data_IF_122574355633
#
_entry.id   IF_122574355633
#
_cell.length_a   1.000
_cell.length_b   1.000
_cell.length_c   1.000
_cell.angle_alpha   90.00
_cell.angle_beta   90.00
_cell.angle_gamma   90.00
#
_symmetry.space_group_name_H-M   'P 1'
#
loop_
_entity.id
_entity.type
_entity.pdbx_description
1 polymer ?
#
# COMPACT_ATOMS: atom_id res chain seq x y z
N UNK A 1 11.14 11.44 1.22
CA UNK A 1 12.59 11.48 0.50
C UNK A 1 13.24 11.25 1.43
N UNK A 2 14.05 10.16 1.09
CA UNK A 2 14.03 8.72 2.50
C UNK A 2 15.47 8.93 3.24
N UNK A 3 15.37 8.60 4.48
CA UNK A 3 16.17 8.84 5.51
C UNK A 3 17.13 9.83 5.69
N UNK A 4 17.15 10.17 6.58
CA UNK A 4 18.61 10.64 7.12
C UNK A 4 20.25 9.88 7.99
N UNK A 5 19.65 8.53 7.72
CA UNK A 5 20.61 7.68 8.53
C UNK A 5 20.37 6.24 7.75
N UNK A 6 21.42 5.65 8.01
CA UNK A 6 21.43 3.92 6.83
C UNK A 6 22.18 3.21 8.00
N UNK A 7 21.23 2.38 8.56
CA UNK A 7 21.71 1.41 9.50
C UNK A 7 22.12 2.34 10.72
N UNK A 8 21.88 3.13 11.09
CA UNK A 8 21.70 3.63 12.16
C UNK A 8 23.13 4.73 12.61
N UNK A 9 23.52 5.16 11.02
CA UNK A 9 24.69 5.69 10.68
C UNK A 9 23.89 7.31 9.88
N UNK A 10 23.96 8.11 10.23
CA UNK A 10 24.10 9.68 9.12
C UNK A 10 24.63 9.38 8.06
N UNK A 11 24.05 9.62 6.51
CA UNK A 11 24.56 9.62 5.07
C UNK A 11 24.11 10.60 4.31
N UNK A 12 24.83 10.96 4.19
CA UNK A 12 24.97 12.21 2.69
C UNK A 12 24.00 11.83 1.51
N UNK A 13 23.60 13.10 0.81
CA UNK A 13 22.61 12.06 -0.23
C UNK A 13 23.37 11.98 -1.31
N UNK A 14 24.15 12.58 -1.47
CA UNK A 14 25.02 11.81 -2.67
C UNK A 14 25.58 10.07 -2.53
N UNK A 15 25.63 9.78 -1.35
CA UNK A 15 26.36 9.01 -1.13
C UNK A 15 25.02 7.79 -1.45
N UNK A 16 24.03 8.40 -1.06
CA UNK A 16 22.40 7.42 -1.40
C UNK A 16 22.13 7.20 -2.32
N UNK A 17 22.32 8.36 -3.16
CA UNK A 17 21.52 8.14 -4.55
C UNK A 17 22.60 8.32 -6.22
N UNK A 18 24.16 8.73 -5.30
CA UNK A 18 25.67 8.42 -6.32
C UNK A 18 25.86 9.85 -6.88
N UNK A 19 26.53 10.82 -6.76
CA UNK A 19 26.97 12.41 -7.29
C UNK A 19 25.87 12.87 -8.32
N UNK A 20 25.21 13.65 -8.07
CA UNK A 20 24.49 14.32 -9.41
C UNK A 20 25.27 14.60 -10.26
N UNK A 21 24.61 14.17 -12.02
CA UNK A 21 25.29 14.15 -13.19
C UNK A 21 24.26 15.00 -13.74
N UNK A 22 24.47 16.18 -14.52
CA UNK A 22 23.89 16.91 -15.59
C UNK A 22 23.72 16.02 -16.67
N UNK A 23 22.31 15.94 -17.33
CA UNK A 23 22.27 14.73 -18.62
C UNK A 23 23.25 15.20 -19.64
N UNK A 24 24.14 16.17 -19.86
CA UNK A 24 25.15 16.39 -20.62
C UNK A 24 26.53 15.84 -20.53
N UNK A 25 26.54 15.26 -18.87
CA UNK A 25 28.07 14.72 -18.77
C UNK A 25 27.97 12.97 -18.10
N UNK A 26 26.33 12.73 -18.75
CA UNK A 26 26.07 10.97 -18.58
C UNK A 26 26.79 10.34 -19.16
N UNK A 27 28.13 9.73 -19.09
CA UNK A 27 28.71 8.27 -19.94
C UNK A 27 28.50 7.35 -19.50
N UNK A 28 28.42 5.94 -20.58
CA UNK A 28 28.32 4.60 -20.32
C UNK A 28 29.06 4.30 -18.79
N UNK A 29 30.39 5.10 -18.64
CA UNK A 29 31.00 4.69 -17.52
C UNK A 29 30.38 5.11 -16.04
N UNK A 30 30.02 6.19 -16.32
CA UNK A 30 29.50 7.14 -15.24
C UNK A 30 28.14 6.00 -15.12
N UNK A 31 27.43 5.76 -16.02
CA UNK A 31 26.46 4.71 -15.72
C UNK A 31 26.60 3.04 -14.76
N UNK A 32 27.57 3.01 -15.24
CA UNK A 32 28.09 1.76 -14.83
C UNK A 32 28.89 1.68 -13.22
N UNK A 33 29.18 2.92 -12.55
CA UNK A 33 29.40 3.10 -11.23
C UNK A 33 28.40 2.26 -10.37
N UNK A 34 28.54 1.42 -9.52
CA UNK A 34 27.78 0.98 -8.41
C UNK A 34 27.42 2.22 -7.44
N UNK A 35 25.84 2.29 -7.57
CA UNK A 35 25.73 3.22 -6.28
C UNK A 35 25.53 2.40 -5.27
N UNK A 36 26.19 2.86 -4.22
CA UNK A 36 26.96 2.02 -2.85
C UNK A 36 25.62 1.11 -2.09
N UNK A 37 24.34 2.17 -2.05
CA UNK A 37 23.67 1.68 -1.09
C UNK A 37 22.21 1.45 -1.82
N UNK A 38 21.53 1.03 -3.47
CA UNK A 38 20.98 1.01 -4.20
C UNK A 38 21.33 -0.70 -4.78
N UNK A 39 22.66 -0.65 -4.77
CA UNK A 39 23.44 -2.36 -4.88
C UNK A 39 22.80 -3.51 -3.75
N UNK A 40 22.45 -3.08 -3.02
CA UNK A 40 21.49 -3.59 -2.18
C UNK A 40 20.06 -4.48 -2.91
N UNK A 41 19.69 -3.35 -3.49
CA UNK A 41 18.02 -3.14 -4.08
C UNK A 41 18.48 -3.92 -5.33
N UNK A 42 19.62 -4.16 -5.72
CA UNK A 42 19.78 -5.12 -7.55
C UNK A 42 20.53 -6.42 -6.92
N UNK A 43 20.75 -6.29 -5.56
CA UNK A 43 21.84 -8.02 -5.32
C UNK A 43 20.83 -9.22 -4.34
N UNK A 44 19.24 -8.45 -4.05
CA UNK A 44 18.22 -9.10 -3.60
C UNK A 44 17.97 -10.19 -4.61
N UNK A 45 18.02 -11.28 -4.39
CA UNK A 45 16.98 -12.53 -4.79
C UNK A 45 15.32 -12.15 -4.55
N UNK A 46 14.89 -11.46 -4.77
CA UNK A 46 13.42 -11.45 -4.34
C UNK A 46 12.51 -12.90 -4.26
N UNK A 47 12.93 -13.59 -5.06
CA UNK A 47 12.27 -14.97 -5.75
C UNK A 47 12.44 -15.78 -4.04
N UNK A 48 13.58 -15.56 -4.20
CA UNK A 48 14.44 -16.48 -2.71
C UNK A 48 13.45 -16.26 -1.44
N UNK A 49 13.93 -14.31 -1.23
CA UNK A 49 12.95 -13.93 0.09
C UNK A 49 11.28 -14.69 -0.14
N UNK A 50 10.61 -14.16 -1.20
CA UNK A 50 9.37 -14.36 -1.54
C UNK A 50 9.19 -15.72 -1.10
N UNK A 51 9.76 -16.66 -1.97
CA UNK A 51 9.38 -17.95 -1.31
C UNK A 51 9.89 -18.44 0.06
N UNK A 52 10.60 -18.31 1.24
CA UNK A 52 10.57 -18.25 2.62
C UNK A 52 9.88 -17.63 3.26
N UNK A 53 9.07 -16.56 3.00
CA UNK A 53 8.06 -15.69 3.13
C UNK A 53 6.87 -16.42 2.96
N UNK A 54 6.66 -17.05 1.99
CA UNK A 54 5.55 -17.91 1.69
C UNK A 54 5.38 -19.23 2.60
N UNK A 55 6.65 -19.85 3.17
CA UNK A 55 6.35 -20.73 3.65
C UNK A 55 6.51 -20.46 5.37
N UNK A 56 6.35 -19.24 6.02
CA UNK A 56 6.42 -18.75 7.18
C UNK A 56 4.85 -18.49 7.31
N UNK A 57 3.99 -17.73 6.17
CA UNK A 57 2.86 -17.09 6.10
C UNK A 57 2.09 -17.71 5.42
N UNK A 58 2.06 -19.32 6.04
CA UNK A 58 0.49 -20.22 5.53
C UNK A 58 -0.30 -19.61 5.83
N UNK A 59 -1.04 -19.28 4.78
CA UNK A 59 -2.85 -18.81 5.54
C UNK A 59 -2.72 -17.23 5.10
N UNK A 60 -1.58 -16.33 5.59
CA UNK A 60 -1.55 -14.78 5.17
C UNK A 60 -0.70 -14.41 4.34
N UNK A 61 -0.55 -15.43 2.95
CA UNK A 61 0.61 -14.90 1.87
C UNK A 61 0.23 -14.10 1.51
N UNK A 62 -0.57 -13.41 1.21
CA UNK A 62 -1.24 -11.83 1.18
C UNK A 62 -0.40 -11.06 1.86
N UNK A 63 0.02 -11.05 2.99
CA UNK A 63 1.04 -10.24 3.83
C UNK A 63 2.38 -10.15 3.58
N UNK A 64 2.53 -11.24 2.31
CA UNK A 64 4.65 -11.28 1.93
C UNK A 64 4.89 -10.39 1.42
N UNK A 65 4.54 -9.83 0.27
CA UNK A 65 4.97 -8.95 -0.55
C UNK A 65 5.19 -7.46 0.31
N UNK A 66 4.13 -6.61 1.50
CA UNK A 66 4.26 -6.13 2.43
C UNK A 66 5.49 -5.94 2.94
N UNK A 67 5.37 -7.40 3.85
CA UNK A 67 6.99 -7.51 4.65
C UNK A 67 7.98 -7.99 3.78
N UNK A 68 8.11 -8.54 2.73
CA UNK A 68 9.48 -8.33 1.56
C UNK A 68 9.92 -6.90 1.08
N UNK A 69 8.65 -5.74 1.39
CA UNK A 69 9.33 -4.62 0.94
C UNK A 69 9.78 -4.23 2.32
N UNK A 70 9.12 -4.53 3.50
CA UNK A 70 9.48 -3.84 4.80
C UNK A 70 11.17 -4.39 5.12
N UNK A 71 11.29 -5.71 4.90
CA UNK A 71 12.54 -6.63 5.13
C UNK A 71 13.49 -5.97 3.95
N UNK A 72 13.53 -5.99 2.96
CA UNK A 72 14.15 -5.90 1.71
C UNK A 72 14.48 -4.23 1.17
N UNK A 73 13.61 -3.35 1.32
CA UNK A 73 13.75 -2.01 1.07
C UNK A 73 13.75 -1.36 2.14
N UNK A 74 12.89 -1.33 3.22
CA UNK A 74 12.47 -0.13 4.04
C UNK A 74 13.33 -0.24 5.38
N UNK A 75 13.85 -1.49 5.49
CA UNK A 75 14.71 -2.15 7.00
C UNK A 75 16.22 -1.21 7.21
N UNK A 76 16.74 -0.72 6.25
CA UNK A 76 17.38 -0.20 6.19
C UNK A 76 17.54 1.64 5.91
N UNK A 77 16.18 1.92 6.52
CA UNK A 77 15.91 3.41 6.89
C UNK A 77 15.21 3.40 8.27
N UNK A 78 15.82 3.81 9.33
CA UNK A 78 15.17 3.45 10.36
C UNK A 78 14.03 3.55 10.82
N UNK A 79 13.22 2.97 11.23
CA UNK A 79 11.85 2.82 11.65
C UNK A 79 10.69 3.14 10.41
N UNK A 80 10.97 2.84 9.06
CA UNK A 80 10.33 3.04 7.81
C UNK A 80 9.97 1.86 7.70
N UNK A 81 10.08 0.55 8.02
CA UNK A 81 10.40 -1.14 7.88
C UNK A 81 9.14 -1.61 9.09
N UNK A 82 8.49 -1.03 9.50
CA UNK A 82 7.28 -1.06 10.59
C UNK A 82 6.09 -1.20 9.92
N UNK A 83 5.69 -2.59 10.62
CA UNK A 83 4.19 -3.07 9.88
C UNK A 83 3.39 -2.41 10.40
N UNK A 84 3.46 -2.27 12.40
CA UNK A 84 2.78 -1.25 13.34
C UNK A 84 2.85 -0.23 13.39
N UNK A 85 3.34 0.24 12.85
CA UNK A 85 3.49 1.80 12.85
C UNK A 85 2.18 2.87 12.04
N UNK A 86 1.96 3.42 12.49
CA UNK A 86 0.86 4.35 11.57
C UNK A 86 1.14 5.65 10.76
N UNK A 87 0.31 5.89 9.86
CA UNK A 87 0.73 7.11 9.32
C UNK A 87 -0.35 8.11 9.35
N UNK A 88 0.17 9.54 9.47
CA UNK A 88 -0.36 10.60 9.79
C UNK A 88 0.58 11.44 9.22
N UNK A 89 0.31 13.17 9.41
CA UNK A 89 1.11 14.12 9.58
C UNK A 89 1.23 14.41 10.90
N UNK A 90 2.32 15.10 11.22
CA UNK A 90 3.39 15.57 12.61
C UNK A 90 2.16 16.95 13.26
N UNK A 91 1.65 17.69 12.16
CA UNK A 91 1.02 18.77 13.08
C UNK A 91 -0.45 18.01 13.93
N UNK A 92 -1.00 16.54 13.26
CA UNK A 92 -2.11 16.28 13.32
C UNK A 92 -2.11 15.37 14.44
N UNK A 93 -0.88 14.73 15.08
CA UNK A 93 -0.79 13.15 16.15
C UNK A 93 -1.39 14.25 17.37
N UNK A 94 -1.50 15.09 18.15
CA UNK A 94 -1.62 16.07 18.81
C UNK A 94 -3.12 15.54 19.23
N UNK A 95 -4.38 16.23 17.77
CA UNK A 95 -5.56 15.99 17.91
C UNK A 95 -5.91 14.48 18.14
N UNK A 96 -5.24 14.03 17.02
CA UNK A 96 -5.28 12.38 17.08
C UNK A 96 -5.32 11.49 17.92
N UNK A 97 -4.54 12.03 19.30
CA UNK A 97 -4.14 11.50 20.65
C UNK A 97 -5.00 12.08 20.98
N UNK A 98 -5.77 13.40 21.27
CA UNK A 98 -6.75 14.04 22.17
C UNK A 98 -7.85 12.90 21.97
N UNK A 99 -8.66 12.83 20.71
CA UNK A 99 -10.01 12.83 19.86
C UNK A 99 -9.85 10.57 20.22
N UNK A 100 -8.58 10.42 20.31
CA UNK A 100 -8.03 8.90 19.95
C UNK A 100 -7.31 8.38 21.56
N UNK A 101 -8.01 8.15 22.86
CA UNK A 101 -6.94 7.68 23.76
C UNK A 101 -6.40 6.80 23.66
N UNK A 102 -6.82 5.86 23.36
CA UNK A 102 -6.25 4.10 22.99
C UNK A 102 -5.31 4.33 21.59
N UNK A 103 -4.84 5.30 21.25
CA UNK A 103 -4.08 5.26 20.21
C UNK A 103 -2.56 6.42 20.82
N UNK A 104 -2.70 6.73 22.11
CA UNK A 104 -1.11 7.42 22.95
C UNK A 104 -0.20 6.76 23.02
N UNK A 105 -0.50 5.39 22.91
CA UNK A 105 1.03 4.69 23.36
C UNK A 105 1.60 3.64 21.76
N UNK A 106 1.04 4.41 20.74
CA UNK A 106 0.80 3.94 19.26
C UNK A 106 1.97 4.70 18.68
N UNK A 107 2.68 4.14 17.88
CA UNK A 107 3.80 4.60 16.97
C UNK A 107 3.23 5.32 15.61
N UNK A 108 3.73 6.41 15.29
CA UNK A 108 3.18 6.77 14.36
C UNK A 108 4.81 7.33 13.26
N UNK A 109 4.21 6.72 11.93
CA UNK A 109 5.24 7.70 11.06
C UNK A 109 5.21 8.85 10.65
N UNK A 110 5.46 9.85 10.65
CA UNK A 110 5.49 11.22 10.06
C UNK A 110 6.62 11.36 9.17
N UNK A 111 6.37 12.62 8.32
CA UNK A 111 6.64 13.53 6.97
C UNK A 111 8.08 13.86 7.87
N UNK A 112 9.29 13.79 6.83
CA UNK A 112 10.30 14.98 7.60
C UNK A 112 9.90 16.21 7.07
N UNK A 113 9.85 17.39 8.21
CA UNK A 113 8.83 18.27 8.33
C UNK A 113 10.27 19.54 7.22
N UNK A 114 11.73 19.04 6.75
CA UNK A 114 12.20 19.36 5.69
C UNK A 114 12.32 19.05 4.30
N UNK A 115 11.48 18.47 3.66
CA UNK A 115 10.70 18.01 2.84
C UNK A 115 9.10 18.20 1.83
N UNK A 116 8.55 18.30 0.91
CA UNK A 116 7.43 18.21 0.55
C UNK A 116 6.67 17.33 1.72
N UNK A 117 5.46 17.64 2.26
CA UNK A 117 4.99 17.33 3.12
C UNK A 117 4.56 16.34 3.15
N UNK A 118 3.75 16.18 1.44
CA UNK A 118 3.33 15.40 0.86
C UNK A 118 3.81 14.08 0.03
N UNK A 119 3.92 12.84 0.26
CA UNK A 119 4.47 12.00 -0.17
C UNK A 119 3.04 11.10 -1.04
N UNK A 120 2.47 11.18 -2.09
CA UNK A 120 1.69 10.26 -2.66
C UNK A 120 2.05 8.87 -3.26
N UNK A 121 1.71 7.85 -2.73
CA UNK A 121 2.29 6.50 -3.62
C UNK A 121 0.57 5.77 -4.19
N UNK A 122 0.74 6.21 -5.53
CA UNK A 122 -0.51 5.64 -6.20
C UNK A 122 -0.47 4.61 -6.14
N UNK A 123 -1.59 3.57 -6.23
CA UNK A 123 -1.83 1.92 -6.57
C UNK A 123 -3.14 1.89 -7.32
N UNK A 124 -3.90 0.90 -7.03
CA UNK A 124 -4.76 0.89 -7.48
C UNK A 124 -5.65 -0.62 -6.79
N UNK A 125 -6.98 -0.38 -6.79
CA UNK A 125 -7.95 -0.86 -6.05
C UNK A 125 -9.04 -2.03 -7.30
N UNK A 126 -7.86 -3.22 -6.96
CA UNK A 126 -8.72 -3.80 -7.95
C UNK A 126 -10.11 -4.79 -7.54
N UNK A 127 -10.09 -6.15 -8.46
CA UNK A 127 -11.81 -6.16 -7.73
C UNK A 127 -11.57 -7.09 -6.42
N UNK A 128 -13.19 -6.87 -5.43
CA UNK A 128 -12.97 -7.69 -4.39
C UNK A 128 -12.65 -9.06 -4.45
N UNK A 129 -12.26 -10.03 -2.98
CA UNK A 129 -12.03 -11.37 -3.06
C UNK A 129 -13.17 -12.14 -4.08
N UNK A 130 -12.58 -12.63 -5.00
CA UNK A 130 -13.48 -13.38 -5.71
C UNK A 130 -14.37 -13.34 -7.09
N UNK A 131 -13.89 -11.70 -7.22
CA UNK A 131 -14.27 -11.24 -8.16
C UNK A 131 -13.14 -10.79 -9.45
N UNK A 132 -13.59 -10.91 -10.46
CA UNK A 132 -12.52 -10.48 -11.66
C UNK A 132 -11.99 -8.93 -11.75
N UNK A 133 -10.73 -8.83 -11.83
CA UNK A 133 -10.06 -7.66 -12.01
C UNK A 133 -9.85 -7.15 -13.60
N UNK A 134 -10.38 -6.15 -14.11
CA UNK A 134 -10.28 -6.14 -15.44
C UNK A 134 -10.32 -4.71 -15.98
N UNK A 135 -9.82 -4.02 -17.06
CA UNK A 135 -9.57 -2.78 -16.95
C UNK A 135 -10.84 -2.02 -16.91
N UNK A 136 -11.74 -2.36 -17.25
CA UNK A 136 -13.12 -1.76 -17.06
C UNK A 136 -14.01 -1.79 -15.87
N UNK A 137 -13.11 -2.11 -14.39
CA UNK A 137 -13.38 -2.31 -13.27
C UNK A 137 -12.28 -2.37 -11.81
N UNK A 138 -11.12 -1.46 -12.24
CA UNK A 138 -9.85 -1.38 -11.62
C UNK A 138 -10.47 0.32 -11.56
N UNK A 139 -9.50 0.61 -10.07
CA UNK A 139 -10.15 2.13 -9.23
C UNK A 139 -8.87 2.56 -9.15
N UNK A 140 -8.50 4.21 -9.47
CA UNK A 140 -7.40 4.95 -8.66
C UNK A 140 -7.50 4.47 -7.57
N UNK A 141 -6.30 4.02 -6.77
CA UNK A 141 -6.30 4.12 -5.56
C UNK A 141 -4.79 5.13 -4.62
N UNK A 142 -4.85 6.22 -4.03
CA UNK A 142 -4.22 6.66 -3.38
C UNK A 142 -3.99 6.83 -1.74
N UNK A 143 -2.61 6.47 -1.57
CA UNK A 143 -2.09 6.47 -0.24
C UNK A 143 -1.13 7.48 -0.03
N UNK A 144 -1.36 8.31 1.43
CA UNK A 144 -0.68 9.63 1.70
C UNK A 144 -1.02 9.89 3.61
N UNK A 145 -0.09 10.22 4.23
CA UNK A 145 -0.64 9.82 5.96
C UNK A 145 -1.38 10.81 6.31
N UNK A 146 -1.89 11.98 5.34
CA UNK A 146 -3.20 12.95 5.03
C UNK A 146 -4.41 12.20 4.55
N UNK A 147 -4.39 11.17 3.70
CA UNK A 147 -5.30 10.49 2.93
C UNK A 147 -5.14 8.97 2.47
N UNK A 148 -6.10 8.29 2.38
CA UNK A 148 -6.14 6.86 1.64
C UNK A 148 -7.70 6.56 1.37
N UNK A 149 -7.31 6.50 -0.40
CA UNK A 149 -8.69 6.42 -0.72
C UNK A 149 -8.61 6.32 -2.14
N UNK A 150 -9.87 7.09 -2.91
CA UNK A 150 -9.76 7.15 -4.21
C UNK A 150 -10.73 8.47 -4.45
N UNK A 151 -10.47 9.34 -4.38
CA UNK A 151 -10.72 10.98 -4.61
C UNK A 151 -11.79 11.48 -5.40
N UNK A 152 -11.60 10.57 -6.45
CA UNK A 152 -12.07 11.12 -7.89
C UNK A 152 -13.01 10.08 -8.48
N UNK A 153 -13.17 9.21 -8.07
CA UNK A 153 -13.96 8.14 -8.37
C UNK A 153 -15.14 7.15 -7.55
N UNK A 154 -16.16 6.95 -7.89
CA UNK A 154 -16.95 7.06 -9.28
C UNK A 154 -17.61 8.22 -9.43
N UNK A 155 -17.72 9.18 -8.71
CA UNK A 155 -18.66 10.07 -8.54
C UNK A 155 -20.09 9.52 -8.67
N UNK A 156 -20.46 8.87 -7.42
CA UNK A 156 -21.83 8.07 -6.87
C UNK A 156 -21.42 6.62 -8.12
N UNK A 157 -21.42 6.63 -9.06
CA UNK A 157 -21.38 5.51 -9.79
C UNK A 157 -21.33 4.20 -8.83
N UNK A 158 -21.93 3.16 -9.65
CA UNK A 158 -21.28 1.35 -9.32
C UNK A 158 -20.21 0.82 -10.33
N UNK A 159 -19.43 0.44 -9.69
CA UNK A 159 -18.36 -0.50 -10.24
C UNK A 159 -19.12 -2.05 -10.33
N UNK A 160 -19.25 -2.17 -12.11
CA UNK A 160 -19.73 -3.89 -11.90
C UNK A 160 -18.31 -5.14 -11.58
N UNK A 161 -18.79 -6.22 -10.94
CA UNK A 161 -17.47 -6.96 -10.70
C UNK A 161 -18.16 -8.22 -11.26
N UNK A 162 -17.93 -8.60 -12.04
CA UNK A 162 -18.15 -10.26 -12.75
C UNK A 162 -16.81 -11.06 -11.66
N UNK A 163 -17.37 -12.42 -11.69
CA UNK A 163 -16.54 -13.33 -10.52
C UNK A 163 -15.36 -13.78 -11.66
N UNK A 164 -14.29 -14.12 -10.78
CA UNK A 164 -13.39 -14.72 -11.26
C UNK A 164 -13.21 -16.21 -11.30
N UNK A 165 -13.24 -16.82 -12.60
CA UNK A 165 -13.12 -17.76 -12.52
C UNK A 165 -12.15 -18.60 -11.35
N UNK A 166 -12.34 -20.14 -11.26
CA UNK A 166 -11.56 -20.63 -9.90
C UNK A 166 -10.42 -21.02 -10.95
N UNK A 167 -10.50 -21.42 -12.29
CA UNK A 167 -9.26 -21.92 -12.65
C UNK A 167 -9.30 -21.39 -14.27
N UNK A 168 -7.99 -21.26 -15.16
CA UNK A 168 -8.43 -20.58 -16.54
C UNK A 168 -8.99 -22.37 -17.35
N UNK A 169 -10.08 -22.71 -17.03
CA UNK A 169 -10.48 -23.50 -17.64
C UNK A 169 -12.23 -23.02 -17.84
N UNK A 170 -12.81 -22.50 -18.87
CA UNK A 170 -14.35 -22.02 -19.18
C UNK A 170 -14.75 -23.43 -18.93
N UNK A 171 -16.09 -23.18 -18.09
CA UNK A 171 -17.28 -23.72 -17.80
C UNK A 171 -17.00 -25.19 -16.66
N UNK A 172 -16.48 -24.66 -15.42
CA UNK A 172 -17.00 -25.54 -14.28
C UNK A 172 -18.17 -24.41 -13.64
N UNK A 173 -19.42 -24.76 -13.80
CA UNK A 173 -20.73 -24.18 -14.31
C UNK A 173 -20.86 -23.43 -12.40
N UNK A 174 -21.03 -22.17 -12.77
CA UNK A 174 -20.85 -20.90 -11.69
C UNK A 174 -22.28 -20.65 -11.60
N UNK A 175 -23.35 -21.49 -11.72
CA UNK A 175 -24.52 -21.19 -11.90
C UNK A 175 -24.74 -20.95 -10.59
N UNK A 176 -25.29 -19.60 -10.09
CA UNK A 176 -25.74 -18.98 -9.12
C UNK A 176 -24.83 -18.16 -8.17
N UNK A 177 -23.56 -17.43 -8.84
CA UNK A 177 -23.15 -16.29 -8.06
C UNK A 177 -23.05 -15.02 -9.35
N UNK A 178 -23.61 -14.04 -8.41
CA UNK A 178 -24.29 -12.78 -9.05
C UNK A 178 -23.33 -12.10 -9.32
N UNK A 179 -23.43 -11.18 -10.14
CA UNK A 179 -22.35 -10.06 -10.34
C UNK A 179 -22.76 -8.87 -9.03
N UNK A 180 -21.39 -8.35 -8.86
CA UNK A 180 -21.32 -7.49 -7.52
C UNK A 180 -21.41 -5.92 -8.16
N UNK A 181 -22.50 -5.44 -8.00
CA UNK A 181 -22.34 -4.04 -8.35
C UNK A 181 -21.90 -2.87 -6.25
N UNK A 182 -20.47 -2.43 -6.65
CA UNK A 182 -20.30 -1.69 -5.56
C UNK A 182 -20.13 -0.06 -5.96
N UNK A 183 -20.59 0.81 -4.88
CA UNK A 183 -20.10 2.14 -5.12
C UNK A 183 -18.48 2.07 -4.77
N UNK A 184 -17.31 2.62 -5.52
CA UNK A 184 -16.19 2.74 -5.06
C UNK A 184 -16.01 3.92 -4.36
N UNK A 185 -14.75 4.68 -3.82
CA UNK A 185 -14.64 5.66 -3.97
C UNK A 185 -14.78 6.84 -2.68
N UNK A 186 -13.93 8.31 -2.41
CA UNK A 186 -14.06 8.51 -1.56
C UNK A 186 -12.51 7.67 -0.85
N UNK A 187 -12.60 8.45 0.58
CA UNK A 187 -11.18 7.99 1.00
C UNK A 187 -11.30 8.52 2.73
N UNK A 188 -10.53 7.94 3.42
CA UNK A 188 -9.93 8.49 4.69
C UNK A 188 -9.45 10.16 4.43
N UNK A 189 -9.43 10.99 4.99
CA UNK A 189 -8.61 11.90 5.32
C UNK A 189 -7.92 11.52 6.71
N UNK A 190 -7.78 10.65 6.85
CA UNK A 190 -6.95 10.05 8.06
C UNK A 190 -6.63 8.78 8.10
N UNK A 191 -5.25 8.60 7.45
CA UNK A 191 -4.91 7.39 7.25
C UNK A 191 -4.60 6.24 7.74
N UNK A 192 -4.57 6.83 9.28
CA UNK A 192 -4.74 6.14 10.25
C UNK A 192 -5.91 5.37 11.03
N UNK A 193 -7.03 5.45 10.54
CA UNK A 193 -8.32 5.01 10.33
C UNK A 193 -8.92 4.11 9.27
N UNK A 194 -7.81 3.79 8.29
CA UNK A 194 -7.67 2.96 6.93
C UNK A 194 -7.51 1.63 7.66
N UNK A 195 -8.34 0.66 6.61
CA UNK A 195 -8.59 -0.72 7.13
C UNK A 195 -9.20 -1.46 7.85
N UNK A 196 -10.20 -0.76 8.53
CA UNK A 196 -11.41 -1.23 9.42
C UNK A 196 -12.40 -1.03 9.06
N UNK A 197 -13.26 -2.15 9.84
CA UNK A 197 -14.65 -2.02 9.55
C UNK A 197 -15.82 -0.81 9.04
N UNK A 198 -16.56 -0.93 8.20
CA UNK A 198 -17.20 -0.04 7.93
C UNK A 198 -17.78 0.63 8.77
N UNK A 199 -18.00 2.03 8.82
CA UNK A 199 -19.24 2.74 10.43
C UNK A 199 -20.70 2.44 10.02
N UNK A 200 -21.40 2.03 10.93
CA UNK A 200 -22.84 2.32 10.73
C UNK A 200 -23.12 3.25 10.27
N UNK A 201 -22.73 4.29 10.38
CA UNK A 201 -23.68 5.70 9.76
C UNK A 201 -22.53 6.56 8.93
N UNK A 202 -22.56 6.72 8.19
CA UNK A 202 -21.45 7.80 7.11
C UNK A 202 -22.40 8.92 6.38
N UNK A 203 -21.31 10.21 6.36
CA UNK A 203 -21.59 11.09 5.92
C UNK A 203 -20.70 11.80 5.31
N UNK A 204 -20.29 11.78 3.91
CA UNK A 204 -18.93 12.57 2.99
C UNK A 204 -18.61 14.18 4.00
N UNK A 205 -18.02 13.92 4.45
CA UNK A 205 -17.43 15.39 5.02
C UNK A 205 -17.55 15.57 6.60
N UNK A 206 -18.13 14.49 6.85
CA UNK A 206 -18.29 14.64 8.53
C UNK A 206 -17.38 13.24 9.31
N UNK A 207 -17.30 13.56 10.66
CA UNK A 207 -16.32 12.78 11.72
C UNK A 207 -16.99 11.56 11.48
N UNK A 208 -16.74 10.32 11.13
CA UNK A 208 -17.76 9.03 11.70
C UNK A 208 -16.42 7.82 12.71
N UNK A 209 -17.66 7.57 13.72
CA UNK A 209 -16.93 6.72 14.55
C UNK A 209 -16.63 5.43 14.09
N UNK A 210 -15.39 4.37 14.46
CA UNK A 210 -14.74 3.50 13.74
C UNK A 210 -14.00 2.77 14.55
N UNK A 211 -14.25 1.15 14.59
CA UNK A 211 -13.30 0.58 15.51
C UNK A 211 -12.08 0.63 14.98
N UNK A 212 -10.74 0.47 15.65
CA UNK A 212 -9.32 0.51 15.84
C UNK A 212 -9.47 -0.88 14.85
N UNK A 213 -8.92 -0.60 13.38
CA UNK A 213 -8.27 -1.45 12.52
C UNK A 213 -7.56 -2.90 13.34
N UNK A 214 -7.33 -3.75 12.65
CA UNK A 214 -6.94 -4.83 13.44
C UNK A 214 -5.53 -4.87 13.71
N UNK A 215 -5.03 -3.96 12.32
CA UNK A 215 -4.08 -3.60 11.88
C UNK A 215 -3.83 -2.43 11.19
N UNK A 216 -2.15 -1.55 11.62
CA UNK A 216 -2.66 -0.25 10.77
C UNK A 216 -2.18 -0.42 9.38
N UNK A 217 -2.72 0.93 8.78
CA UNK A 217 -1.92 0.42 7.23
C UNK A 217 -0.24 1.40 7.10
N UNK A 218 0.39 0.23 7.55
CA UNK A 218 1.79 1.10 7.89
C UNK A 218 2.09 1.10 6.15
N UNK A 219 3.40 2.05 6.20
CA UNK A 219 4.23 2.43 4.93
C UNK A 219 4.60 1.06 4.41
N UNK A 220 5.19 -0.16 4.89
CA UNK A 220 5.30 -0.86 4.13
C UNK A 220 4.45 -1.69 3.02
N UNK A 221 2.89 -1.22 3.53
CA UNK A 221 2.02 -2.34 2.53
C UNK A 221 1.48 -0.56 1.70
N UNK A 222 1.66 0.42 1.93
CA UNK A 222 1.34 1.71 0.78
C UNK A 222 2.57 1.77 -0.43
N UNK A 223 4.02 0.73 0.34
CA UNK A 223 4.63 0.94 -1.05
C UNK A 223 4.78 -0.65 -1.53
N UNK A 224 4.41 -1.74 -0.71
CA UNK A 224 4.01 -2.83 -1.40
C UNK A 224 2.50 -2.68 -2.55
N UNK A 225 1.61 -2.19 -2.69
CA UNK A 225 1.09 -1.88 -3.05
C UNK A 225 1.46 -1.06 -4.49
N UNK A 226 1.70 -0.07 -4.32
CA UNK A 226 2.42 0.72 -5.43
C UNK A 226 3.43 0.62 -6.48
N UNK A 227 3.80 -1.17 -5.65
CA UNK A 227 5.19 -1.90 -6.34
C UNK A 227 4.66 -3.32 -6.77
N UNK A 228 3.13 -3.22 -6.48
CA UNK A 228 2.97 -4.57 -7.04
C UNK A 228 2.11 -4.86 -8.35
N UNK A 229 2.99 -5.01 -9.72
CA UNK A 229 2.70 -4.88 -10.81
C UNK A 229 1.84 -6.04 -11.49
N UNK A 230 2.29 -7.17 -10.77
CA UNK A 230 1.87 -8.47 -11.32
C UNK A 230 0.22 -8.67 -10.40
N UNK A 231 -0.20 -7.66 -9.72
CA UNK A 231 -1.47 -7.94 -9.01
C UNK A 231 -2.69 -7.85 -9.72
N UNK A 232 -2.64 -7.29 -11.24
CA UNK A 232 -3.50 -7.00 -12.06
C UNK A 232 -3.91 -8.54 -12.79
N UNK A 233 -2.68 -9.01 -13.41
CA UNK A 233 -2.79 -10.30 -13.66
C UNK A 233 -3.07 -11.49 -12.63
N UNK A 234 -2.68 -11.11 -11.42
CA UNK A 234 -3.46 -12.49 -10.44
C UNK A 234 -4.27 -12.78 -10.31
N UNK A 235 -5.07 -11.51 -10.28
CA UNK A 235 -6.60 -11.10 -9.89
C UNK A 235 -7.87 -11.53 -10.68
N UNK A 236 -6.76 -11.86 -11.96
CA UNK A 236 -7.85 -12.67 -13.21
C UNK A 236 -8.00 -14.18 -12.37
N UNK A 237 -7.66 -14.51 -12.23
CA UNK A 237 -7.41 -16.44 -11.26
C UNK A 237 -7.80 -15.83 -9.63
N UNK A 238 -9.09 -16.39 -9.59
CA UNK A 238 -9.71 -16.21 -8.33
C UNK A 238 -9.04 -16.77 -7.17
N UNK A 239 -8.00 -17.84 -7.28
CA UNK A 239 -7.02 -18.60 -6.38
C UNK A 239 -5.81 -17.64 -5.86
N UNK A 240 -5.35 -17.61 -7.46
CA UNK A 240 -4.50 -16.60 -7.27
C UNK A 240 -4.44 -15.01 -6.45
N UNK A 241 -5.62 -14.83 -6.97
CA UNK A 241 -5.77 -13.11 -6.72
C UNK A 241 -6.08 -13.31 -4.94
N UNK A 242 -6.78 -14.19 -4.27
CA UNK A 242 -7.07 -14.34 -3.25
C UNK A 242 -6.11 -15.07 -2.47
N UNK A 243 -5.01 -15.59 -2.47
CA UNK A 243 -3.86 -16.19 -1.66
C UNK A 243 -2.68 -14.67 -2.27
N UNK A 244 -2.32 -14.21 -3.39
CA UNK A 244 -1.06 -13.65 -3.19
C UNK A 244 -1.16 -12.17 -3.28
N UNK A 245 -2.32 -11.65 -3.61
CA UNK A 245 -2.66 -10.61 -3.61
C UNK A 245 -2.98 -9.55 -2.35
N UNK A 246 -2.01 -8.17 -2.17
CA UNK A 246 -1.97 -7.29 -1.32
C UNK A 246 -3.27 -6.84 -1.08
N UNK A 247 -4.06 -7.53 0.06
CA UNK A 247 -5.31 -6.94 0.52
C UNK A 247 -5.76 -6.41 1.78
N UNK A 248 -6.63 -5.36 2.02
CA UNK A 248 -6.69 -4.74 2.98
C UNK A 248 -8.60 -4.38 2.55
N UNK A 249 -9.34 -3.95 4.24
CA UNK A 249 -10.52 -3.87 4.11
C UNK A 249 -10.44 -2.27 3.90
N UNK A 250 -11.37 -2.08 3.02
CA UNK A 250 -11.87 -1.27 2.33
C UNK A 250 -13.52 -1.01 2.40
N UNK A 251 -13.92 0.55 2.60
CA UNK A 251 -15.47 0.69 2.39
C UNK A 251 -15.30 2.04 1.75
N UNK A 252 -16.03 2.26 0.59
CA UNK A 252 -16.34 3.63 -0.25
C UNK A 252 -17.14 4.92 0.81
N UNK A 253 -16.34 5.32 0.74
CA UNK A 253 -17.58 6.79 1.52
C UNK A 253 -18.40 7.22 0.34
N UNK A 254 -19.82 7.51 0.98
CA UNK A 254 -20.42 7.56 0.40
C UNK A 254 -21.13 8.94 0.64
N UNK A 255 -21.30 9.81 0.40
CA UNK A 255 -21.79 11.30 0.26
C UNK A 255 -23.54 11.14 -0.09
#
# INVERSE_FOLDING_TARGET
MFAKEFKGTPIETSELLGKATVPADLTMEALKEEVPLLSGVVNGDSSTILKALLEEHKGREYEVWPKLMSEWLLRNFDGLDSLEAYMALEEDLKRIREDNPQLEKKRFLTPRTDKPRTFIMNGCSLAPLKYEASNDNVVSFQMCPDFTGSPFYPQNQQVKYSMAPMLPCKDFGLSGLRSLNRTMGGGFTETFAFGGAAPKEQSGGQKCVLKEPSSPFALPYAVGISSWAAGGALNQVRILGNVLNIRRDYWPVTS
#
